data_IF_809423073390
#
_entry.id   IF_809423073390
#
_cell.length_a   1.000
_cell.length_b   1.000
_cell.length_c   1.000
_cell.angle_alpha   90.00
_cell.angle_beta   90.00
_cell.angle_gamma   90.00
#
_symmetry.space_group_name_H-M   'P 1'
#
loop_
_entity.id
_entity.type
_entity.pdbx_description
1 polymer ?
#
# COMPACT_ATOMS: atom_id res chain seq x y z
N UNK A 1 -31.76 -3.57 9.40
CA UNK A 1 -31.01 -2.09 9.34
C UNK A 1 -31.02 -2.07 7.61
N UNK A 2 -31.41 -1.34 7.19
CA UNK A 2 -31.77 -0.68 5.60
C UNK A 2 -30.02 -0.43 5.00
N UNK A 3 -30.04 -1.62 4.05
CA UNK A 3 -29.53 -0.80 3.16
C UNK A 3 -29.33 0.94 2.79
N UNK A 4 -28.55 1.76 3.43
CA UNK A 4 -28.67 2.87 3.00
C UNK A 4 -27.13 2.70 2.12
N UNK A 5 -27.71 3.46 0.76
CA UNK A 5 -26.89 3.13 -0.21
C UNK A 5 -26.14 4.56 0.28
N UNK A 6 -24.27 4.02 0.21
CA UNK A 6 -23.28 4.66 0.71
C UNK A 6 -23.52 6.14 -0.32
N UNK A 7 -23.51 7.27 0.10
CA UNK A 7 -23.38 8.50 -0.50
C UNK A 7 -22.02 9.17 -0.36
N UNK A 8 -20.96 9.01 -1.02
CA UNK A 8 -19.28 9.11 -0.81
C UNK A 8 -19.31 10.78 -0.98
N UNK A 9 -20.49 11.51 -1.10
CA UNK A 9 -20.08 12.94 -1.20
C UNK A 9 -21.26 13.88 -0.14
N UNK A 10 -21.70 13.28 0.51
CA UNK A 10 -22.30 13.67 1.96
C UNK A 10 -21.96 14.61 2.85
N UNK A 11 -20.22 14.56 2.67
CA UNK A 11 -19.08 15.77 3.87
C UNK A 11 -18.38 15.95 2.96
N UNK A 12 -17.81 16.13 1.74
CA UNK A 12 -17.18 16.78 0.83
C UNK A 12 -17.45 17.41 -0.40
N UNK A 13 -16.42 18.85 0.09
CA UNK A 13 -16.73 20.62 -0.94
C UNK A 13 -17.57 20.10 -2.14
N UNK A 14 -17.57 21.15 -2.96
CA UNK A 14 -18.84 21.68 -4.02
C UNK A 14 -18.64 20.65 -5.14
N UNK A 15 -16.99 20.16 -5.21
CA UNK A 15 -16.67 19.69 -6.45
C UNK A 15 -16.68 18.07 -6.59
N UNK A 16 -17.08 17.31 -5.33
CA UNK A 16 -17.25 15.83 -4.74
C UNK A 16 -17.99 15.21 -6.14
N UNK A 17 -19.33 15.60 -6.23
CA UNK A 17 -20.24 14.96 -6.89
C UNK A 17 -19.74 15.60 -8.78
N UNK A 18 -19.24 16.27 -9.07
CA UNK A 18 -18.37 16.84 -10.29
C UNK A 18 -17.43 15.59 -11.01
N UNK A 19 -16.88 15.39 -9.83
CA UNK A 19 -15.24 14.69 -9.81
C UNK A 19 -16.01 12.98 -9.71
N UNK A 20 -16.89 12.92 -8.99
CA UNK A 20 -17.89 11.41 -8.84
C UNK A 20 -18.15 11.08 -10.47
N UNK A 21 -18.89 12.00 -11.08
CA UNK A 21 -19.06 11.99 -13.09
C UNK A 21 -18.21 11.91 -13.57
N UNK A 22 -17.33 12.56 -13.80
CA UNK A 22 -16.16 12.94 -14.89
C UNK A 22 -15.32 11.14 -14.22
N UNK A 23 -14.68 10.60 -13.06
CA UNK A 23 -14.32 9.61 -12.75
C UNK A 23 -15.10 8.19 -13.22
N UNK A 24 -16.45 8.28 -13.01
CA UNK A 24 -17.40 7.03 -13.22
C UNK A 24 -17.74 7.24 -14.97
N UNK A 25 -17.36 8.24 -15.69
CA UNK A 25 -17.50 8.40 -16.96
C UNK A 25 -15.95 8.00 -17.80
N UNK A 26 -15.17 7.97 -17.08
CA UNK A 26 -13.79 8.08 -17.75
C UNK A 26 -13.01 6.50 -16.90
N UNK A 27 -13.14 6.49 -15.45
CA UNK A 27 -12.46 5.36 -14.86
C UNK A 27 -13.35 4.60 -14.06
N UNK A 28 -14.30 4.06 -14.52
CA UNK A 28 -15.19 3.59 -13.47
C UNK A 28 -14.60 2.58 -12.79
N UNK A 29 -13.64 1.53 -13.25
CA UNK A 29 -12.88 0.24 -12.57
C UNK A 29 -11.82 1.02 -11.14
N UNK A 30 -11.56 2.12 -11.68
CA UNK A 30 -11.06 3.29 -9.97
C UNK A 30 -12.17 2.90 -9.27
N UNK A 31 -13.64 3.51 -8.85
CA UNK A 31 -14.04 3.52 -8.02
C UNK A 31 -14.38 2.27 -7.56
N UNK A 32 -14.74 0.94 -8.23
CA UNK A 32 -14.85 -0.05 -7.85
C UNK A 32 -13.69 -0.68 -6.75
N UNK A 33 -12.47 -0.40 -7.31
CA UNK A 33 -11.31 -0.52 -7.06
C UNK A 33 -10.93 0.11 -5.27
N UNK A 34 -11.33 0.68 -5.21
CA UNK A 34 -11.67 1.87 -3.92
C UNK A 34 -12.57 0.96 -2.70
N UNK A 35 -14.16 0.83 -3.67
CA UNK A 35 -14.77 0.06 -3.23
C UNK A 35 -13.99 -0.87 -2.80
N UNK A 36 -13.36 -1.76 -3.40
CA UNK A 36 -12.58 -3.33 -2.99
C UNK A 36 -11.87 -3.43 -1.59
N UNK A 37 -11.15 -1.90 -2.36
CA UNK A 37 -9.94 -1.75 -0.51
C UNK A 37 -10.65 -1.88 0.88
N UNK A 38 -11.95 -1.12 0.47
CA UNK A 38 -12.66 -0.27 1.83
C UNK A 38 -13.24 -1.87 1.83
N UNK A 39 -13.69 -2.31 1.84
CA UNK A 39 -14.03 -3.94 1.64
C UNK A 39 -13.73 -4.64 2.22
N UNK A 40 -11.88 -4.77 1.93
CA UNK A 40 -10.92 -5.70 2.35
C UNK A 40 -10.80 -5.26 3.52
N UNK A 41 -10.77 -3.83 4.09
CA UNK A 41 -9.94 -3.45 5.15
C UNK A 41 -10.88 -3.69 6.22
N UNK A 42 -12.20 -3.75 5.98
CA UNK A 42 -13.27 -4.37 7.44
C UNK A 42 -13.60 -5.08 7.48
N UNK A 43 -13.95 -6.51 6.04
CA UNK A 43 -14.08 -7.94 5.87
C UNK A 43 -13.10 -8.65 6.53
N UNK A 44 -11.74 -7.86 6.17
CA UNK A 44 -10.27 -9.27 7.02
C UNK A 44 -10.13 -8.89 8.31
N UNK A 45 -11.10 -8.20 9.34
CA UNK A 45 -11.12 -8.40 10.52
C UNK A 45 -11.24 -9.65 11.10
N UNK A 46 -10.29 -9.64 11.72
CA UNK A 46 -10.36 -11.35 12.18
C UNK A 46 -10.93 -11.18 13.44
N UNK A 47 -11.99 -12.33 14.17
CA UNK A 47 -12.56 -12.57 14.71
C UNK A 47 -11.50 -12.23 16.51
N UNK A 48 -10.67 -12.36 16.31
CA UNK A 48 -8.78 -12.40 17.35
C UNK A 48 -8.85 -11.28 17.41
N UNK A 49 -9.36 -10.03 16.61
CA UNK A 49 -9.32 -8.70 16.64
C UNK A 49 -10.09 -7.89 17.75
N UNK A 50 -11.61 -9.35 17.67
CA UNK A 50 -12.53 -8.92 19.08
C UNK A 50 -11.13 -9.32 20.85
N UNK A 51 -10.57 -10.38 20.18
CA UNK A 51 -10.32 -11.37 21.41
C UNK A 51 -8.88 -10.97 21.71
N UNK A 52 -8.18 -10.01 20.90
CA UNK A 52 -6.62 -9.67 21.43
C UNK A 52 -6.65 -8.01 21.65
N UNK A 53 -7.21 -7.63 22.60
CA UNK A 53 -7.06 -6.31 22.94
C UNK A 53 -5.71 -5.33 23.18
N UNK A 54 -4.69 -6.22 23.25
CA UNK A 54 -3.26 -5.79 23.46
C UNK A 54 -2.72 -6.16 21.56
N UNK A 55 -3.25 -6.80 20.74
CA UNK A 55 -2.73 -6.58 18.97
C UNK A 55 -2.48 -5.26 18.78
N UNK A 56 -1.22 -4.80 18.40
CA UNK A 56 -1.29 -3.25 17.57
C UNK A 56 -1.85 -3.40 16.53
N UNK A 57 -1.41 -4.64 15.58
CA UNK A 57 -1.78 -5.09 14.25
C UNK A 57 -3.73 -4.51 14.28
N UNK A 58 -3.75 -5.36 14.84
CA UNK A 58 -6.13 -5.53 14.72
C UNK A 58 -5.72 -3.79 15.45
N UNK A 59 -5.24 -3.04 16.13
CA UNK A 59 -5.37 -1.70 16.38
C UNK A 59 -5.54 -1.01 14.97
N UNK A 60 -4.21 -1.13 14.37
CA UNK A 60 -3.93 -0.10 13.37
C UNK A 60 -5.08 -0.40 12.76
N UNK A 61 -5.80 -1.80 12.52
CA UNK A 61 -6.52 -1.90 11.11
C UNK A 61 -7.24 -1.05 10.92
N UNK A 62 -8.35 -1.27 12.31
CA UNK A 62 -9.70 -0.89 12.96
C UNK A 62 -9.47 0.98 12.76
N UNK A 63 -8.26 1.44 14.06
CA UNK A 63 -8.53 3.26 13.96
C UNK A 63 -7.57 3.70 13.21
N UNK A 64 -6.75 3.05 12.27
CA UNK A 64 -5.98 3.50 11.09
C UNK A 64 -6.36 3.66 9.44
N UNK A 65 -6.03 2.46 9.62
CA UNK A 65 -6.42 1.60 7.89
C UNK A 65 -7.56 2.04 7.73
N UNK A 66 -8.60 1.39 8.31
CA UNK A 66 -10.43 1.78 7.95
C UNK A 66 -10.31 2.97 7.61
N UNK A 67 -10.53 4.10 8.62
CA UNK A 67 -10.56 4.92 8.41
C UNK A 67 -9.50 5.76 7.02
N UNK A 68 -8.49 5.19 6.96
CA UNK A 68 -7.46 5.65 5.85
C UNK A 68 -8.13 4.92 4.29
N UNK A 69 -8.63 4.20 4.50
CA UNK A 69 -9.48 3.38 3.53
C UNK A 69 -10.48 3.95 2.90
N UNK A 70 -11.42 4.31 3.70
CA UNK A 70 -12.30 5.52 3.13
C UNK A 70 -12.08 6.84 3.00
N UNK A 71 -10.73 7.32 3.44
CA UNK A 71 -9.88 8.57 3.17
C UNK A 71 -9.75 8.67 1.86
N UNK A 72 -9.00 7.68 1.18
CA UNK A 72 -8.58 7.90 0.09
C UNK A 72 -9.41 7.74 -0.95
N UNK A 73 -10.72 7.32 -0.82
CA UNK A 73 -11.85 7.05 -1.63
C UNK A 73 -12.20 8.85 -1.65
N UNK A 74 -12.59 9.21 -0.61
CA UNK A 74 -12.91 10.59 -0.50
C UNK A 74 -11.75 11.73 -0.95
N UNK A 75 -10.28 11.18 -1.01
CA UNK A 75 -9.10 12.35 -1.43
C UNK A 75 -9.46 12.42 -3.39
N UNK A 76 -9.47 10.87 -3.66
CA UNK A 76 -9.74 10.80 -5.00
C UNK A 76 -10.63 11.50 -5.73
N UNK A 77 -11.80 11.58 -5.05
CA UNK A 77 -12.85 12.18 -5.31
C UNK A 77 -13.04 13.56 -4.98
N UNK A 78 -11.96 14.23 -4.24
CA UNK A 78 -11.47 15.64 -4.23
C UNK A 78 -10.36 15.54 -5.46
N UNK A 79 -9.95 14.97 -6.15
CA UNK A 79 -8.85 15.01 -7.07
C UNK A 79 -7.27 15.43 -6.57
N UNK A 80 -7.51 15.07 -5.07
CA UNK A 80 -6.19 15.26 -4.09
C UNK A 80 -4.89 14.22 -4.13
N UNK A 81 -4.22 13.71 -5.12
CA UNK A 81 -3.48 12.61 -5.32
C UNK A 81 -2.10 12.64 -4.07
N UNK A 82 -1.85 13.47 -3.58
CA UNK A 82 -1.33 13.26 -2.61
C UNK A 82 -1.72 13.04 -1.20
N UNK A 83 -2.41 13.40 -0.78
CA UNK A 83 -2.85 12.66 0.23
C UNK A 83 -3.49 11.39 -0.09
N UNK A 84 -4.21 11.28 -1.35
CA UNK A 84 -4.85 9.59 -1.74
C UNK A 84 -3.31 8.56 -1.68
N UNK A 85 -1.74 9.07 -2.29
CA UNK A 85 -0.42 8.40 -1.93
C UNK A 85 -0.21 8.26 -0.71
N UNK A 86 -0.78 9.34 0.48
CA UNK A 86 0.10 9.73 1.50
C UNK A 86 -0.89 8.43 2.45
N UNK A 87 -1.93 8.51 2.49
CA UNK A 87 -2.63 7.74 3.04
C UNK A 87 -2.76 6.43 2.57
N UNK A 88 -2.12 5.49 1.24
CA UNK A 88 -1.37 4.49 0.68
C UNK A 88 -0.72 3.95 1.56
N UNK A 89 0.14 5.03 1.70
CA UNK A 89 1.52 4.53 2.11
C UNK A 89 1.60 4.30 3.63
N UNK A 90 0.81 5.05 4.77
CA UNK A 90 0.52 5.11 6.01
C UNK A 90 -0.13 3.53 6.27
N UNK A 91 -1.15 3.02 5.17
CA UNK A 91 -1.68 1.60 5.80
C UNK A 91 -0.23 0.52 5.28
N UNK A 92 0.03 0.59 4.81
CA UNK A 92 1.40 -0.32 4.50
C UNK A 92 2.29 -0.12 6.06
N UNK A 93 2.72 0.93 5.82
CA UNK A 93 3.78 1.12 7.13
C UNK A 93 2.93 1.06 8.15
N UNK A 94 1.78 1.47 8.88
CA UNK A 94 1.08 1.03 10.29
C UNK A 94 1.24 -0.22 10.10
N UNK A 95 0.60 -1.29 8.91
CA UNK A 95 0.69 -2.70 9.16
C UNK A 95 1.76 -3.39 9.33
N UNK A 96 2.91 -2.77 8.57
CA UNK A 96 4.21 -3.42 8.46
C UNK A 96 4.49 -3.46 10.68
N UNK A 97 4.40 -2.49 11.16
CA UNK A 97 5.03 -2.21 12.47
C UNK A 97 4.26 -2.59 12.87
N UNK A 98 2.12 -2.78 13.32
CA UNK A 98 1.73 -3.89 13.62
C UNK A 98 2.26 -5.35 13.38
N UNK A 99 2.67 -5.77 12.43
CA UNK A 99 3.05 -7.14 12.21
C UNK A 99 4.24 -7.43 13.69
N UNK A 100 5.89 -6.41 13.12
CA UNK A 100 6.63 -6.63 13.95
C UNK A 100 6.39 -6.43 15.11
N UNK A 101 5.47 -5.08 16.45
CA UNK A 101 5.07 -5.54 16.93
C UNK A 101 4.56 -6.76 17.84
N UNK A 102 3.63 -6.92 17.02
CA UNK A 102 2.56 -8.33 17.50
C UNK A 102 3.58 -8.94 17.42
N UNK A 103 4.87 -9.66 16.23
CA UNK A 103 5.94 -10.59 16.65
C UNK A 103 6.68 -10.78 18.43
N UNK A 104 7.15 -9.77 18.47
CA UNK A 104 8.25 -9.44 19.01
C UNK A 104 7.86 -9.26 20.58
N UNK A 105 6.72 -8.48 20.65
CA UNK A 105 5.86 -7.87 22.04
C UNK A 105 5.01 -8.62 22.25
N UNK A 106 4.89 -9.60 21.87
CA UNK A 106 3.09 -10.12 21.99
C UNK A 106 2.81 -10.21 23.27
N UNK A 107 3.07 -10.08 24.50
CA UNK A 107 2.99 -9.75 26.00
C UNK A 107 2.64 -8.45 26.57
N UNK A 108 3.01 -7.75 25.65
CA UNK A 108 3.07 -5.94 26.19
C UNK A 108 1.41 -5.67 25.51
N UNK A 109 1.12 -4.63 26.47
CA UNK A 109 -0.30 -4.08 26.28
C UNK A 109 0.15 -2.94 24.86
N UNK A 110 -1.07 -2.68 24.11
CA UNK A 110 -1.05 -1.69 22.83
C UNK A 110 -0.11 -0.60 22.90
N UNK A 111 0.07 -0.12 24.14
CA UNK A 111 0.79 1.61 24.73
C UNK A 111 2.44 1.13 24.83
N UNK A 112 2.60 0.08 25.55
CA UNK A 112 3.68 -0.35 25.34
C UNK A 112 4.40 -0.59 23.89
N UNK A 113 4.04 -1.55 23.16
CA UNK A 113 4.25 -1.83 21.99
C UNK A 113 4.71 -0.65 20.93
N UNK A 114 3.66 0.35 21.28
CA UNK A 114 3.93 1.73 20.32
C UNK A 114 5.25 2.23 20.97
N UNK A 115 5.55 1.99 22.22
CA UNK A 115 6.93 3.01 22.42
C UNK A 115 8.34 2.19 22.32
N UNK A 116 7.97 0.80 22.06
CA UNK A 116 9.12 0.41 21.86
C UNK A 116 8.90 -0.32 20.11
N UNK A 117 7.99 0.15 19.24
CA UNK A 117 8.59 0.09 17.97
C UNK A 117 8.81 1.40 17.15
N UNK A 118 8.55 2.88 18.02
CA UNK A 118 8.81 3.96 17.76
C UNK A 118 10.14 4.51 16.73
N UNK A 119 11.14 3.61 16.56
CA UNK A 119 12.33 3.18 16.18
C UNK A 119 12.01 2.03 14.37
N UNK A 120 10.71 1.32 14.59
CA UNK A 120 10.29 0.85 13.37
C UNK A 120 10.57 1.57 11.58
N UNK A 121 11.80 1.01 10.97
CA UNK A 121 11.65 1.55 10.02
C UNK A 121 11.55 0.44 8.58
N UNK A 122 10.41 0.88 7.89
CA UNK A 122 10.53 0.04 6.74
C UNK A 122 11.30 -0.51 6.15
N UNK A 123 12.98 1.29 5.28
CA UNK A 123 13.22 1.07 4.80
C UNK A 123 14.95 -0.19 5.83
N UNK A 124 14.76 -1.01 7.19
CA UNK A 124 15.66 -1.72 7.47
C UNK A 124 14.73 -2.81 7.93
N UNK A 125 13.43 -3.13 7.51
CA UNK A 125 12.52 -4.46 7.52
C UNK A 125 13.33 -4.92 5.72
N UNK A 126 13.46 -4.37 5.30
CA UNK A 126 14.35 -5.13 3.82
C UNK A 126 15.93 -5.10 3.96
N UNK A 127 16.22 -4.18 4.20
CA UNK A 127 17.72 -3.61 4.59
C UNK A 127 18.67 -4.13 5.01
N UNK A 128 18.33 -5.03 6.17
CA UNK A 128 19.64 -5.49 7.03
C UNK A 128 19.59 -6.94 6.48
N UNK A 129 19.81 -7.23 5.46
CA UNK A 129 19.83 -8.14 4.45
C UNK A 129 21.41 -7.72 4.07
N UNK A 130 21.37 -6.51 2.98
CA UNK A 130 22.20 -6.24 2.42
C UNK A 130 23.54 -5.91 3.45
N UNK A 131 23.75 -5.55 4.71
CA UNK A 131 24.42 -4.74 5.77
C UNK A 131 25.20 -6.66 6.42
N UNK A 132 24.81 -7.26 6.06
CA UNK A 132 25.42 -8.80 6.71
C UNK A 132 26.83 -9.39 5.68
N UNK A 133 26.40 -8.86 4.66
CA UNK A 133 27.82 -8.74 3.02
C UNK A 133 28.47 -7.29 2.96
N UNK A 134 28.17 -6.29 3.80
CA UNK A 134 28.65 -5.38 3.69
C UNK A 134 29.66 -5.10 5.17
N UNK A 135 29.74 -5.62 6.43
CA UNK A 135 29.97 -5.84 7.37
C UNK A 135 31.52 -6.61 8.00
N UNK A 136 31.44 -6.56 6.71
CA UNK A 136 33.67 -7.06 6.88
C UNK A 136 34.50 -5.95 6.80
N UNK A 137 33.57 -4.70 7.12
CA UNK A 137 34.09 -3.22 6.85
C UNK A 137 33.91 -2.23 7.78
N UNK A 138 32.70 -2.06 8.78
CA UNK A 138 33.08 -1.40 9.49
C UNK A 138 32.70 -1.64 11.16
N UNK A 139 33.43 -2.11 11.83
CA UNK A 139 33.40 -2.26 13.17
C UNK A 139 32.71 -0.63 13.73
N UNK A 140 31.56 -0.52 14.17
CA UNK A 140 30.99 0.79 15.05
C UNK A 140 29.85 0.89 15.18
N UNK A 141 28.84 -0.19 14.77
CA UNK A 141 27.72 -0.56 15.22
C UNK A 141 26.98 -0.88 16.46
N UNK A 142 26.51 -1.03 17.18
CA UNK A 142 26.56 -1.35 18.96
C UNK A 142 25.60 -2.51 18.67
N UNK A 143 25.43 -3.47 19.86
CA UNK A 143 25.11 -4.23 20.54
C UNK A 143 23.47 -4.31 19.58
N UNK A 144 22.93 -3.39 20.31
CA UNK A 144 21.63 -3.03 19.86
C UNK A 144 21.28 -2.97 18.44
N UNK A 145 22.01 -2.81 17.54
CA UNK A 145 21.24 -2.50 16.12
C UNK A 145 21.32 -3.93 15.54
N UNK A 146 22.87 -5.00 15.92
CA UNK A 146 22.71 -5.82 15.43
C UNK A 146 21.86 -6.63 16.09
N UNK A 147 21.21 -6.66 17.31
CA UNK A 147 20.07 -7.48 17.49
C UNK A 147 18.55 -7.37 16.69
N UNK A 148 18.33 -5.53 16.67
CA UNK A 148 17.40 -5.28 15.99
C UNK A 148 17.14 -5.91 14.15
N UNK A 149 18.78 -5.79 14.16
CA UNK A 149 18.64 -6.44 11.92
C UNK A 149 18.33 -7.73 12.34
N UNK A 150 18.43 -8.57 13.74
CA UNK A 150 18.68 -9.68 13.50
C UNK A 150 16.92 -10.09 13.55
N UNK A 151 15.93 -9.58 14.45
CA UNK A 151 14.86 -9.20 14.51
C UNK A 151 13.93 -9.00 13.01
N UNK A 152 14.74 -7.90 12.35
CA UNK A 152 14.18 -7.62 10.83
C UNK A 152 14.46 -8.90 9.86
N UNK A 153 15.50 -9.47 9.90
CA UNK A 153 15.93 -10.70 9.31
C UNK A 153 14.60 -11.62 9.44
N UNK A 154 14.73 -11.97 11.01
CA UNK A 154 14.21 -12.61 11.38
C UNK A 154 12.31 -12.77 10.53
N UNK A 155 11.24 -11.53 10.94
CA UNK A 155 10.46 -11.60 10.27
C UNK A 155 10.60 -11.23 9.04
N UNK A 156 11.29 -10.83 8.52
CA UNK A 156 11.31 -10.92 6.83
C UNK A 156 11.68 -12.44 6.25
N UNK A 157 12.10 -13.47 6.88
CA UNK A 157 11.80 -14.81 6.22
C UNK A 157 10.67 -15.16 6.60
N UNK A 158 10.04 -15.36 7.90
CA UNK A 158 8.91 -15.79 8.21
C UNK A 158 7.73 -15.19 7.31
N UNK A 159 7.68 -13.70 6.83
CA UNK A 159 6.70 -13.84 5.88
C UNK A 159 7.07 -14.04 4.58
N UNK A 160 8.39 -14.05 3.99
CA UNK A 160 8.30 -14.36 2.87
C UNK A 160 8.52 -16.09 2.72
N UNK A 161 8.19 -17.25 3.78
CA UNK A 161 7.94 -18.13 3.86
C UNK A 161 6.72 -18.24 4.00
N UNK A 162 5.97 -17.90 4.49
CA UNK A 162 4.46 -17.55 4.83
C UNK A 162 3.94 -17.55 3.58
N UNK A 163 4.63 -16.35 2.58
CA UNK A 163 3.84 -16.05 0.96
C UNK A 163 4.76 -16.50 -0.13
N UNK A 164 5.63 -17.38 0.12
CA UNK A 164 6.43 -18.20 -0.73
C UNK A 164 5.34 -18.74 -2.34
N UNK A 165 4.17 -19.38 -1.83
CA UNK A 165 2.93 -19.29 -2.98
C UNK A 165 2.85 -18.30 -3.82
N UNK A 166 3.37 -16.88 -3.08
CA UNK A 166 3.27 -15.95 -4.50
C UNK A 166 4.37 -15.46 -4.96
N UNK A 167 5.46 -16.39 -4.47
CA UNK A 167 7.34 -16.01 -5.34
C UNK A 167 6.95 -15.75 -6.47
N UNK A 168 6.49 -16.92 -7.51
CA UNK A 168 6.27 -16.74 -8.52
C UNK A 168 5.59 -15.94 -9.73
N UNK A 169 4.88 -15.33 -8.60
CA UNK A 169 3.57 -14.19 -9.17
C UNK A 169 4.27 -13.22 -9.17
N UNK A 170 5.01 -12.68 -7.92
CA UNK A 170 5.59 -11.17 -7.40
C UNK A 170 7.11 -11.54 -8.39
N UNK A 171 7.42 -12.58 -8.83
CA UNK A 171 8.74 -12.10 -9.26
C UNK A 171 9.86 -12.22 -8.64
N UNK A 172 9.80 -12.22 -7.18
CA UNK A 172 10.29 -12.29 -6.06
C UNK A 172 10.39 -12.15 -4.33
N UNK A 173 10.78 -11.82 -3.50
CA UNK A 173 10.14 -12.25 -2.63
C UNK A 173 9.31 -11.11 -1.78
N UNK A 174 8.51 -11.30 -1.34
CA UNK A 174 7.26 -10.84 -0.85
C UNK A 174 7.66 -9.49 -0.28
N UNK A 175 8.19 -9.67 0.93
CA UNK A 175 9.01 -8.08 1.20
C UNK A 175 9.64 -7.23 1.01
N UNK A 176 10.10 -7.71 -0.34
CA UNK A 176 10.67 -6.94 -1.19
C UNK A 176 9.11 -5.99 -1.84
N UNK A 177 8.77 -6.89 -2.51
CA UNK A 177 7.57 -6.08 -3.20
C UNK A 177 6.87 -4.70 -2.57
N UNK A 178 6.07 -5.87 -0.99
CA UNK A 178 5.94 -4.63 -0.19
C UNK A 178 6.88 -3.36 0.64
N UNK A 179 7.95 -3.58 0.69
CA UNK A 179 8.50 -2.35 0.44
C UNK A 179 8.75 -1.54 -0.74
N UNK A 180 8.94 -2.28 -2.12
CA UNK A 180 8.80 -1.05 -3.60
C UNK A 180 7.80 -0.44 -3.31
N UNK A 181 6.48 -1.20 -3.47
CA UNK A 181 5.34 -0.04 -2.93
C UNK A 181 5.39 0.94 -2.80
N UNK A 182 5.59 0.86 -0.83
CA UNK A 182 6.01 1.49 0.16
C UNK A 182 6.94 2.59 0.26
N UNK A 183 8.30 2.52 -1.17
CA UNK A 183 9.28 3.27 -1.23
C UNK A 183 8.51 4.06 -2.56
N UNK A 184 8.06 3.62 -3.76
CA UNK A 184 7.52 4.20 -4.93
C UNK A 184 6.32 5.41 -4.18
N UNK A 185 5.57 4.86 -3.49
CA UNK A 185 4.02 5.32 -2.61
C UNK A 185 5.18 7.01 -1.74
N UNK A 186 6.11 6.86 -1.26
CA UNK A 186 7.15 7.81 -0.52
C UNK A 186 7.77 8.93 -1.22
N UNK A 187 7.81 8.05 -2.74
CA UNK A 187 8.91 9.18 -3.79
C UNK A 187 8.00 10.62 -3.96
N UNK A 188 6.73 10.25 -4.51
CA UNK A 188 6.04 11.49 -4.82
C UNK A 188 5.91 12.71 -3.30
N UNK A 189 6.16 12.09 -2.27
CA UNK A 189 5.75 13.07 -0.97
C UNK A 189 7.22 13.93 -0.07
N UNK A 190 7.93 13.09 -0.85
CA UNK A 190 9.59 14.09 -0.95
C UNK A 190 9.72 14.99 -1.87
N UNK A 191 9.86 16.16 -2.05
CA UNK A 191 10.27 17.30 -2.70
C UNK A 191 11.27 16.39 -3.70
N UNK A 192 12.54 16.38 -2.64
CA UNK A 192 14.09 16.17 -3.13
C UNK A 192 13.74 14.92 -4.04
N UNK A 193 13.23 13.98 -4.03
CA UNK A 193 13.14 12.27 -4.57
C UNK A 193 12.37 13.14 -6.17
N UNK A 194 12.45 13.85 -6.16
CA UNK A 194 11.37 14.64 -7.42
C UNK A 194 12.37 14.90 -8.28
N UNK A 195 13.61 15.42 -8.02
CA UNK A 195 14.58 15.95 -8.63
C UNK A 195 16.10 14.81 -9.67
N UNK A 196 15.49 13.63 -8.55
CA UNK A 196 16.97 12.73 -8.96
C UNK A 196 16.30 11.63 -9.52
N UNK A 197 15.53 11.85 -10.26
CA UNK A 197 14.46 10.02 -11.01
C UNK A 197 15.60 9.38 -12.02
N UNK A 198 16.45 9.20 -12.31
CA UNK A 198 17.05 8.01 -12.66
C UNK A 198 17.35 6.83 -12.11
N UNK A 199 16.48 6.17 -12.83
CA UNK A 199 15.98 4.63 -12.02
C UNK A 199 16.45 3.26 -13.43
N UNK A 200 17.20 2.81 -12.63
CA UNK A 200 17.85 1.77 -13.45
C UNK A 200 17.16 0.35 -13.16
N UNK A 201 16.32 0.09 -13.93
CA UNK A 201 16.08 -1.27 -14.95
C UNK A 201 16.13 -2.45 -14.10
N UNK A 202 15.23 -2.93 -12.93
CA UNK A 202 15.31 -3.79 -11.92
C UNK A 202 13.37 -3.98 -11.27
N UNK A 203 12.63 -4.66 -12.31
CA UNK A 203 12.23 -5.94 -11.83
C UNK A 203 10.67 -5.77 -13.01
N UNK A 204 10.67 -6.56 -13.94
CA UNK A 204 9.44 -6.91 -14.87
C UNK A 204 8.55 -7.83 -15.01
N UNK A 205 7.80 -7.30 -14.44
CA UNK A 205 6.52 -8.07 -13.77
C UNK A 205 5.19 -7.05 -13.83
N UNK A 206 5.04 -6.17 -12.92
CA UNK A 206 4.37 -5.42 -12.56
C UNK A 206 4.94 -4.08 -12.61
N UNK A 207 4.97 -3.07 -13.72
CA UNK A 207 5.61 -1.76 -14.19
C UNK A 207 5.00 -0.55 -13.26
N UNK A 208 5.58 -0.17 -11.88
CA UNK A 208 5.10 0.64 -11.07
C UNK A 208 5.55 2.02 -11.40
N UNK A 209 4.66 3.38 -10.75
CA UNK A 209 4.81 4.14 -11.81
C UNK A 209 5.40 5.08 -11.70
N UNK A 210 6.52 5.02 -11.72
CA UNK A 210 8.23 5.80 -11.94
C UNK A 210 8.17 6.33 -13.26
N UNK A 211 7.54 4.99 -14.22
CA UNK A 211 7.18 5.15 -15.49
C UNK A 211 6.78 6.52 -16.25
N UNK A 212 5.57 6.36 -15.12
CA UNK A 212 4.20 7.33 -15.49
C UNK A 212 4.81 8.72 -15.00
N UNK A 213 5.47 9.44 -14.22
CA UNK A 213 6.03 10.03 -13.68
C UNK A 213 7.08 10.93 -14.95
N UNK A 214 7.92 9.54 -15.74
CA UNK A 214 8.42 10.40 -16.76
C UNK A 214 7.78 10.28 -18.12
N UNK A 215 6.80 9.77 -18.01
CA UNK A 215 5.53 10.39 -19.16
C UNK A 215 4.58 11.36 -18.83
N UNK A 216 4.33 11.84 -17.90
CA UNK A 216 3.32 13.49 -17.34
C UNK A 216 4.41 14.32 -18.19
N UNK A 217 5.87 14.87 -18.18
CA UNK A 217 6.44 15.88 -18.72
C UNK A 217 6.51 17.29 -17.80
N UNK A 218 5.17 17.38 -16.86
CA UNK A 218 4.99 18.30 -16.15
C UNK A 218 4.15 17.67 -14.77
N UNK A 219 4.09 18.11 -14.02
CA UNK A 219 3.82 17.21 -12.59
C UNK A 219 2.34 18.84 -12.67
N UNK A 220 1.19 18.11 -12.53
CA UNK A 220 0.16 18.72 -12.09
C UNK A 220 0.86 20.18 -10.96
N UNK A 221 0.52 21.19 -11.24
CA UNK A 221 1.33 22.78 -10.64
C UNK A 221 0.66 22.28 -9.01
N UNK A 222 1.60 22.57 -8.22
CA UNK A 222 1.38 22.21 -6.44
C UNK A 222 0.39 22.76 -6.06
N UNK A 223 -0.37 23.73 -6.81
CA UNK A 223 -1.92 24.08 -6.16
C UNK A 223 -3.38 23.20 -6.25
N UNK A 224 -3.03 21.81 -6.45
CA UNK A 224 -3.50 20.25 -6.93
C UNK A 224 -2.93 19.91 -5.52
N UNK A 225 -1.78 20.01 -5.00
CA UNK A 225 -1.09 19.06 -3.82
C UNK A 225 -1.53 19.20 -2.67
N UNK A 226 -2.76 20.11 -2.39
CA UNK A 226 -3.21 20.61 -0.82
C UNK A 226 -4.53 20.77 -1.11
N UNK A 227 -5.06 21.05 -2.21
CA UNK A 227 -6.66 21.82 -1.53
C UNK A 227 -7.76 21.17 -3.12
N UNK A 228 -8.74 20.18 -2.41
CA UNK A 228 -9.75 19.74 -3.38
C UNK A 228 -9.71 20.76 -4.59
N UNK A 229 -9.79 20.03 -5.49
CA UNK A 229 -10.39 20.37 -7.20
C UNK A 229 -11.43 19.67 -8.21
N UNK A 230 -11.97 20.43 -9.07
CA UNK A 230 -12.39 19.95 -10.43
C UNK A 230 -11.38 18.88 -11.16
N UNK A 231 -11.76 17.56 -11.14
CA UNK A 231 -11.09 16.85 -11.92
C UNK A 231 -11.10 17.01 -13.24
N UNK A 232 -10.13 17.58 -14.12
CA UNK A 232 -10.21 17.30 -15.59
C UNK A 232 -9.76 16.54 -16.05
N UNK A 233 -9.58 16.53 -18.07
CA UNK A 233 -9.06 15.76 -18.85
C UNK A 233 -7.21 15.75 -18.59
N UNK A 234 -6.79 16.63 -18.23
CA UNK A 234 -5.32 16.30 -17.24
C UNK A 234 -4.69 15.13 -16.49
N UNK A 235 -5.98 15.47 -15.56
CA UNK A 235 -5.98 14.56 -14.49
C UNK A 235 -5.85 12.66 -15.20
N UNK A 236 -6.47 12.54 -16.22
CA UNK A 236 -6.60 10.71 -16.25
C UNK A 236 -5.55 9.87 -16.30
N UNK A 237 -4.36 11.02 -16.75
CA UNK A 237 -2.90 10.45 -16.31
C UNK A 237 -2.91 9.89 -14.80
N UNK A 238 -3.16 10.81 -13.57
CA UNK A 238 -2.46 10.90 -12.54
C UNK A 238 -3.99 9.77 -11.85
N UNK A 239 -5.10 9.98 -12.40
CA UNK A 239 -6.03 9.01 -12.47
C UNK A 239 -5.81 7.81 -12.81
N UNK A 240 -5.01 7.34 -13.30
CA UNK A 240 -4.52 5.85 -13.79
C UNK A 240 -3.23 5.80 -13.30
N UNK A 241 -2.94 6.56 -12.61
CA UNK A 241 -1.48 6.04 -11.60
C UNK A 241 -2.00 5.75 -10.43
N UNK A 242 -2.83 6.83 -9.67
CA UNK A 242 -3.63 6.04 -8.64
C UNK A 242 -4.71 5.43 -8.50
N UNK A 243 -5.00 4.52 -9.54
CA UNK A 243 -5.39 2.98 -9.59
C UNK A 243 -4.44 2.29 -9.77
N UNK A 244 -3.03 2.06 -10.12
CA UNK A 244 -2.49 1.69 -10.28
C UNK A 244 -2.21 0.95 -8.06
N UNK A 245 -1.39 2.27 -7.92
CA UNK A 245 -0.78 1.97 -6.75
C UNK A 245 -1.88 1.84 -5.79
N UNK A 246 -3.06 2.01 -6.22
CA UNK A 246 -4.21 1.35 -5.41
C UNK A 246 -4.39 0.33 -4.97
N UNK A 247 -4.03 -0.40 -6.15
CA UNK A 247 -4.20 -2.11 -6.31
C UNK A 247 -2.81 -2.56 -6.12
N UNK A 248 -1.54 -2.00 -5.66
CA UNK A 248 -0.51 -2.43 -5.42
C UNK A 248 -0.39 -2.16 -3.99
N UNK A 249 -1.20 -1.36 -2.85
CA UNK A 249 -1.27 -0.90 -2.11
C UNK A 249 -2.50 -1.52 -1.32
N UNK A 250 -3.31 -2.44 -2.30
CA UNK A 250 -4.73 -3.52 -1.80
C UNK A 250 -3.53 -4.54 -1.64
N UNK A 251 -3.11 -5.19 -2.52
CA UNK A 251 -2.02 -6.37 -2.30
C UNK A 251 -1.57 -6.35 -1.54
N UNK A 252 -0.41 -5.44 -1.34
CA UNK A 252 0.41 -5.38 0.12
C UNK A 252 -0.40 -5.32 1.27
N UNK A 253 -1.36 -4.85 1.68
CA UNK A 253 -2.46 -4.38 2.87
C UNK A 253 -2.91 -6.41 3.24
N UNK A 254 -3.63 -6.96 1.57
CA UNK A 254 -4.26 -8.10 2.15
C UNK A 254 -2.73 -8.92 2.48
N UNK A 255 -1.40 -8.75 1.77
CA UNK A 255 -0.20 -9.77 2.13
C UNK A 255 -0.04 -9.47 3.58
N UNK A 256 0.21 -8.27 4.08
CA UNK A 256 0.35 -8.20 5.40
C UNK A 256 -0.42 -8.54 6.00
N UNK A 257 -1.92 -8.57 6.15
CA UNK A 257 -2.91 -9.23 7.00
C UNK A 257 -2.83 -10.97 7.36
N UNK A 258 -2.57 -11.73 5.93
CA UNK A 258 -2.64 -13.16 5.52
C UNK A 258 -1.43 -13.02 6.53
N UNK A 259 -0.02 -12.55 6.24
CA UNK A 259 1.47 -12.61 6.68
C UNK A 259 1.53 -12.62 8.49
N UNK A 260 0.25 -11.74 9.25
CA UNK A 260 0.01 -11.52 10.65
C UNK A 260 -0.94 -12.77 10.89
N UNK A 261 -1.65 -13.34 10.74
CA UNK A 261 -2.58 -14.34 10.62
C UNK A 261 -1.98 -15.35 11.05
N UNK A 262 -0.98 -15.88 9.86
CA UNK A 262 0.12 -17.03 10.12
C UNK A 262 0.98 -17.21 11.23
N UNK A 263 2.10 -15.38 10.93
CA UNK A 263 3.02 -14.97 11.87
C UNK A 263 2.61 -15.05 13.38
N UNK A 264 1.40 -14.61 13.85
CA UNK A 264 1.44 -14.78 15.09
C UNK A 264 0.18 -15.72 15.44
N UNK A 265 0.03 -17.03 14.89
CA UNK A 265 -1.52 -17.07 14.65
C UNK A 265 -2.45 -16.53 14.99
N UNK A 266 -2.55 -15.43 14.36
CA UNK A 266 -4.25 -14.59 15.14
C UNK A 266 -4.83 -14.63 14.14
N UNK A 267 -5.31 -15.70 13.32
CA UNK A 267 -6.60 -16.03 12.20
C UNK A 267 -6.62 -17.37 12.47
N UNK A 268 -7.90 -17.99 12.48
CA UNK A 268 -8.60 -19.24 11.95
C UNK A 268 -8.22 -19.81 10.84
N UNK A 269 -7.90 -20.71 10.35
CA UNK A 269 -7.97 -21.95 9.01
C UNK A 269 -8.56 -20.96 7.98
N UNK A 270 -10.16 -20.73 8.70
CA UNK A 270 -11.12 -20.08 7.44
C UNK A 270 -10.97 -18.36 7.12
N UNK A 271 -9.94 -17.98 8.00
CA UNK A 271 -9.89 -16.59 7.86
C UNK A 271 -8.43 -16.33 7.11
N UNK A 272 -7.67 -16.99 7.63
CA UNK A 272 -6.72 -17.19 6.64
C UNK A 272 -6.72 -17.71 5.10
N UNK A 273 -7.97 -18.57 4.61
CA UNK A 273 -8.31 -19.17 3.51
C UNK A 273 -8.92 -17.71 2.65
N UNK A 274 -10.13 -17.16 3.09
CA UNK A 274 -10.55 -15.47 2.82
C UNK A 274 -9.33 -14.61 2.80
N UNK A 275 -8.74 -14.64 3.60
CA UNK A 275 -7.24 -14.02 3.13
C UNK A 275 -6.46 -13.56 1.69
N UNK A 276 -6.42 -15.33 1.78
CA UNK A 276 -5.49 -15.75 0.38
C UNK A 276 -6.31 -15.52 -0.61
N UNK A 277 -7.80 -15.74 -0.51
CA UNK A 277 -8.61 -15.39 -1.33
C UNK A 277 -8.40 -13.78 -2.56
N UNK A 278 -8.75 -13.47 -1.09
CA UNK A 278 -8.94 -12.04 -1.42
C UNK A 278 -7.32 -11.28 -2.36
N UNK A 279 -6.18 -12.00 -1.44
CA UNK A 279 -4.71 -11.88 -2.36
C UNK A 279 -4.74 -12.49 -4.23
N UNK A 280 -5.42 -13.62 -4.65
CA UNK A 280 -5.71 -13.97 -5.48
C UNK A 280 -6.87 -13.20 -6.51
N UNK A 281 -7.36 -12.68 -5.91
CA UNK A 281 -8.71 -11.54 -6.69
C UNK A 281 -7.95 -10.35 -6.87
N UNK A 282 -7.22 -9.92 -5.79
CA UNK A 282 -6.53 -8.48 -6.25
C UNK A 282 -5.37 -8.82 -7.06
N UNK A 283 -4.57 -9.80 -7.65
CA UNK A 283 -3.81 -10.28 -8.49
C UNK A 283 -4.68 -10.39 -9.77
N UNK A 284 -5.40 -10.80 -9.65
CA UNK A 284 -6.13 -10.85 -11.03
C UNK A 284 -7.01 -9.61 -11.48
N UNK A 285 -7.37 -8.73 -10.76
CA UNK A 285 -7.51 -7.21 -10.87
C UNK A 285 -6.69 -6.92 -11.55
N UNK A 286 -5.03 -6.82 -10.94
CA UNK A 286 -4.40 -6.01 -11.57
C UNK A 286 -3.46 -6.37 -12.55
N UNK A 287 -3.52 -7.42 -13.14
CA UNK A 287 -3.40 -8.31 -14.57
C UNK A 287 -4.24 -7.63 -15.32
N UNK A 288 -5.74 -7.45 -15.10
CA UNK A 288 -6.77 -6.75 -16.18
C UNK A 288 -6.51 -5.58 -16.27
N UNK A 289 -6.12 -4.74 -15.42
CA UNK A 289 -5.98 -3.23 -14.98
C UNK A 289 -4.24 -2.72 -15.93
N UNK A 290 -3.41 -3.46 -15.87
CA UNK A 290 -2.63 -3.56 -16.66
C UNK A 290 -2.33 -3.34 -17.96
N UNK A 291 -3.28 -4.73 -18.41
CA UNK A 291 -3.40 -4.89 -20.13
C UNK A 291 -4.47 -3.89 -20.37
N UNK A 292 -5.86 -3.05 -19.15
CA UNK A 292 -5.83 -1.88 -19.96
C UNK A 292 -5.06 -0.67 -20.23
N UNK A 293 -4.19 -0.41 -19.09
CA UNK A 293 -3.25 0.66 -18.94
C UNK A 293 -2.21 0.61 -20.14
N UNK A 294 -2.35 -0.90 -20.68
CA UNK A 294 -1.08 -0.74 -21.76
C UNK A 294 -1.60 -0.45 -22.92
N UNK A 295 -3.15 -0.97 -23.50
CA UNK A 295 -3.93 -0.71 -24.66
C UNK A 295 -3.88 0.34 -24.70
N UNK A 296 -4.26 1.14 -23.26
CA UNK A 296 -4.21 3.11 -23.70
C UNK A 296 -3.22 3.64 -23.83
N UNK A 297 -2.18 3.04 -23.62
CA UNK A 297 -0.76 4.34 -23.79
C UNK A 297 -0.35 3.45 -25.15
N UNK A 298 -0.48 2.22 -25.38
CA UNK A 298 0.37 1.72 -26.11
C UNK A 298 -0.88 2.15 -28.11
N UNK A 299 -1.75 2.42 -27.83
CA UNK A 299 -2.37 3.13 -28.76
C UNK A 299 -2.33 4.44 -29.05
N UNK A 300 -2.17 5.66 -28.45
CA UNK A 300 -1.88 6.58 -28.26
C UNK A 300 0.10 6.64 -28.78
N UNK A 301 0.70 5.95 -28.57
CA UNK A 301 2.07 5.68 -29.94
C UNK A 301 1.69 5.92 -30.99
N UNK A 302 0.81 4.95 -31.73
CA UNK A 302 0.49 5.05 -33.18
C UNK A 302 0.07 5.33 -33.72
N UNK A 303 -1.50 6.33 -33.05
CA UNK A 303 -1.74 7.30 -33.54
C UNK A 303 -0.89 8.79 -33.84
N UNK A 304 -0.02 8.97 -33.58
CA UNK A 304 1.23 10.59 -33.56
C UNK A 304 2.29 9.73 -34.58
N UNK A 305 1.92 9.02 -36.08
CA UNK A 305 2.91 9.19 -36.66
C UNK A 305 2.39 9.27 -38.07
#
# INVERSE_FOLDING_TARGET
>A
MGAGEFKPCRAACDFCESNLRFISGNRPGLLKDLSDLIGDAYDLMPATARSNPNSLFTFTLMNLVQPLANYILHSVLECAPYSTLSSMRLIIESLAVGLYADRWFSNDNVVSKVTLVKEFGMGRFRRCKKMEEREEMEESHGNDHLSLCNQYNALSREVNDTLDWLRGLLGGDAVDFIYEVYNDLSKPIHAVAMIDAKFNDRYVRFFHGAIFLSMVGEFPPMRTAVMPAECGEDDLVILDAIHWDLLLTRLSMNMLIYAWGVVTKGMSNGELEKAKAKIKETLKRIEEVYKELENRYRNKTETNH
#
